data_IF_119375323564
#
_entry.id   IF_119375323564
#
_cell.length_a   1.000
_cell.length_b   1.000
_cell.length_c   1.000
_cell.angle_alpha   90.00
_cell.angle_beta   90.00
_cell.angle_gamma   90.00
#
_symmetry.space_group_name_H-M   'P 1'
#
loop_
_entity.id
_entity.type
_entity.pdbx_description
1 polymer ?
#
# COMPACT_ATOMS: atom_id res chain seq x y z
N UNK A 1 19.70 15.47 -34.11
CA UNK A 1 19.89 13.71 -34.37
C UNK A 1 19.98 13.28 -32.75
N UNK A 2 21.02 13.54 -32.47
CA UNK A 2 22.17 13.24 -31.44
C UNK A 2 21.14 13.69 -30.29
N UNK A 3 20.62 14.40 -30.09
CA UNK A 3 19.13 14.64 -28.50
C UNK A 3 18.28 13.72 -28.32
N UNK A 4 17.95 12.94 -29.71
CA UNK A 4 16.64 12.14 -29.57
C UNK A 4 16.63 10.81 -28.86
N UNK A 5 18.07 10.26 -29.19
CA UNK A 5 18.28 9.24 -28.89
C UNK A 5 19.02 8.64 -26.94
N UNK A 6 19.40 10.26 -26.83
CA UNK A 6 19.51 10.32 -25.38
C UNK A 6 18.19 10.45 -24.48
N UNK A 7 16.95 11.31 -24.99
CA UNK A 7 15.83 11.14 -24.24
C UNK A 7 15.22 9.44 -24.13
N UNK A 8 15.58 9.01 -25.39
CA UNK A 8 14.47 7.49 -25.15
C UNK A 8 15.64 6.09 -24.47
N UNK A 9 16.77 6.72 -24.11
CA UNK A 9 17.72 5.93 -23.45
C UNK A 9 17.31 6.21 -22.04
N UNK A 10 17.30 7.58 -21.44
CA UNK A 10 16.65 8.01 -20.12
C UNK A 10 15.40 7.24 -19.39
N UNK A 11 14.16 7.47 -20.77
CA UNK A 11 13.02 6.51 -20.32
C UNK A 11 13.47 5.37 -19.83
N UNK A 12 14.40 4.50 -20.34
CA UNK A 12 14.04 3.14 -20.59
C UNK A 12 15.31 2.46 -19.20
N UNK A 13 15.93 3.67 -18.97
CA UNK A 13 16.37 3.80 -17.80
C UNK A 13 15.53 3.79 -16.28
N UNK A 14 14.67 4.64 -16.40
CA UNK A 14 14.18 5.33 -15.39
C UNK A 14 13.43 4.07 -15.14
N UNK A 15 12.70 3.41 -16.31
CA UNK A 15 12.05 2.18 -15.75
C UNK A 15 12.52 1.04 -15.11
N UNK A 16 13.56 0.43 -15.33
CA UNK A 16 14.90 -0.62 -15.03
C UNK A 16 14.72 -0.31 -13.30
N UNK A 17 15.42 1.12 -12.82
CA UNK A 17 15.16 1.74 -11.55
C UNK A 17 14.51 1.75 -10.76
N UNK A 18 12.84 1.79 -11.43
CA UNK A 18 11.65 2.01 -10.53
C UNK A 18 11.47 0.46 -9.96
N UNK A 19 12.10 -0.85 -10.85
CA UNK A 19 11.76 -1.85 -10.92
C UNK A 19 12.67 -2.34 -9.83
N UNK A 20 14.30 -1.87 -9.95
CA UNK A 20 14.88 -2.03 -8.69
C UNK A 20 14.51 -1.53 -7.40
N UNK A 21 14.19 -0.31 -6.99
CA UNK A 21 13.50 0.88 -6.36
C UNK A 21 12.84 -0.39 -5.89
N UNK A 22 11.99 -1.07 -5.88
CA UNK A 22 11.10 -2.09 -5.52
C UNK A 22 11.25 -3.53 -4.81
N UNK A 23 12.96 -4.04 -5.35
CA UNK A 23 12.68 -5.38 -5.05
C UNK A 23 13.47 -5.16 -3.71
N UNK A 24 13.35 -6.24 -2.45
CA UNK A 24 13.71 -5.76 -1.37
C UNK A 24 15.19 -6.38 -1.51
N UNK A 25 16.77 -5.35 -1.17
CA UNK A 25 17.99 -6.04 -0.93
C UNK A 25 17.44 -7.99 -1.00
N UNK A 26 18.27 -8.10 -1.31
CA UNK A 26 18.39 -9.39 -1.43
C UNK A 26 19.23 -10.43 -0.42
N UNK A 27 19.77 -9.82 1.04
CA UNK A 27 20.63 -9.91 2.04
C UNK A 27 19.24 -10.46 3.41
N UNK A 28 18.58 -10.34 3.35
CA UNK A 28 18.31 -10.59 4.63
C UNK A 28 16.96 -11.73 4.14
N UNK A 29 17.32 -13.31 4.33
CA UNK A 29 16.53 -14.15 4.75
C UNK A 29 15.88 -14.19 6.04
N UNK A 30 14.90 -13.17 5.72
CA UNK A 30 14.00 -13.02 6.85
C UNK A 30 13.23 -14.49 6.75
N UNK A 31 12.95 -15.32 7.93
CA UNK A 31 11.94 -16.69 8.28
C UNK A 31 10.41 -15.64 7.10
N UNK A 32 10.00 -17.06 6.48
CA UNK A 32 8.54 -16.34 5.72
C UNK A 32 7.56 -16.10 6.93
N UNK A 33 7.32 -14.53 6.88
CA UNK A 33 6.30 -14.62 7.99
C UNK A 33 5.33 -15.44 8.29
N UNK A 34 4.81 -15.89 9.35
CA UNK A 34 3.71 -17.11 9.73
C UNK A 34 2.27 -16.84 8.94
N UNK A 35 2.55 -17.61 8.24
CA UNK A 35 1.09 -17.46 7.03
C UNK A 35 -0.14 -17.41 7.56
N UNK A 36 -0.71 -16.26 7.63
CA UNK A 36 -1.76 -15.91 7.98
C UNK A 36 -3.17 -16.67 8.35
N UNK A 37 -3.39 -16.74 9.24
CA UNK A 37 -4.71 -17.46 9.31
C UNK A 37 -5.73 -17.39 8.74
N UNK A 38 -6.29 -18.01 8.11
CA UNK A 38 -7.75 -18.00 7.21
C UNK A 38 -8.63 -18.39 8.21
N UNK A 39 -9.58 -18.32 8.02
CA UNK A 39 -10.78 -17.78 8.21
C UNK A 39 -11.59 -19.58 7.55
N UNK A 40 -11.83 -20.43 8.23
CA UNK A 40 -12.90 -21.74 7.74
C UNK A 40 -14.06 -21.39 7.59
N UNK A 41 -14.40 -20.60 6.63
CA UNK A 41 -15.71 -19.82 6.12
C UNK A 41 -15.91 -19.24 4.84
N UNK A 42 -16.19 -19.84 4.20
CA UNK A 42 -16.29 -19.64 2.25
C UNK A 42 -17.35 -18.21 2.08
N UNK A 43 -17.83 -17.57 3.26
CA UNK A 43 -17.87 -15.97 2.98
C UNK A 43 -17.05 -15.28 2.63
N UNK A 44 -18.07 -14.51 1.39
CA UNK A 44 -17.28 -13.26 0.88
C UNK A 44 -16.57 -12.02 2.18
N UNK A 45 -17.48 -12.19 2.94
CA UNK A 45 -17.07 -11.39 4.58
C UNK A 45 -15.96 -12.01 5.33
N UNK A 46 -15.93 -13.13 5.07
CA UNK A 46 -14.60 -14.09 5.66
C UNK A 46 -13.54 -14.04 4.81
N UNK A 47 -13.49 -13.94 3.25
CA UNK A 47 -12.43 -13.77 2.39
C UNK A 47 -12.34 -12.00 2.04
N UNK A 48 -12.95 -11.39 2.76
CA UNK A 48 -12.51 -9.96 2.66
C UNK A 48 -11.21 -9.62 3.92
N UNK A 49 -12.00 -10.48 5.23
CA UNK A 49 -10.77 -10.38 6.62
C UNK A 49 -10.02 -10.78 6.51
N UNK A 50 -9.68 -11.68 5.70
CA UNK A 50 -8.53 -12.46 5.48
C UNK A 50 -7.42 -11.47 4.72
N UNK A 51 -7.69 -10.64 4.01
CA UNK A 51 -6.91 -9.96 3.30
C UNK A 51 -6.67 -8.45 3.60
N UNK A 52 -7.88 -7.73 4.16
CA UNK A 52 -8.28 -6.71 5.20
C UNK A 52 -7.95 -6.36 6.61
N UNK A 53 -8.39 -7.54 7.07
CA UNK A 53 -8.47 -7.92 8.51
C UNK A 53 -7.61 -7.57 9.92
N UNK A 54 -6.73 -7.13 9.48
CA UNK A 54 -5.27 -6.81 10.14
C UNK A 54 -5.84 -5.48 10.39
N UNK A 55 -4.63 -5.35 11.78
CA UNK A 55 -4.94 -4.03 12.50
C UNK A 55 -4.11 -2.99 11.70
N UNK A 56 -5.08 -1.55 11.61
CA UNK A 56 -3.93 -0.69 10.71
C UNK A 56 -4.86 -0.78 9.17
N UNK A 57 -5.02 -1.80 9.02
CA UNK A 57 -4.89 -1.96 7.24
C UNK A 57 -6.31 -1.15 6.97
N UNK A 58 -7.59 -1.22 7.08
CA UNK A 58 -8.59 -0.11 6.31
C UNK A 58 -7.81 1.17 6.92
N UNK A 59 -7.55 1.56 8.00
CA UNK A 59 -6.93 2.99 8.00
C UNK A 59 -6.01 3.69 7.30
N UNK A 60 -5.08 2.41 6.63
CA UNK A 60 -3.95 3.42 5.42
C UNK A 60 -4.78 3.50 4.32
N UNK A 61 -5.90 2.34 3.86
CA UNK A 61 -6.81 2.27 3.04
C UNK A 61 -7.35 3.29 2.69
N UNK A 62 -8.00 4.20 3.78
CA UNK A 62 -8.73 5.00 4.19
C UNK A 62 -7.28 6.52 3.76
N UNK A 63 -6.69 6.38 4.35
CA UNK A 63 -5.46 7.58 3.87
C UNK A 63 -5.52 7.88 2.19
N UNK A 64 -5.20 6.67 1.95
CA UNK A 64 -4.58 6.20 0.35
C UNK A 64 -6.01 6.66 -0.46
N UNK A 65 -7.16 6.05 -0.16
CA UNK A 65 -8.51 6.71 -0.70
C UNK A 65 -8.11 7.72 -1.21
N UNK A 66 -8.10 8.98 0.35
CA UNK A 66 -8.09 10.46 -0.35
C UNK A 66 -7.10 11.22 -1.10
N UNK A 67 -5.56 10.28 -1.13
CA UNK A 67 -4.55 10.84 -2.30
C UNK A 67 -3.71 9.97 -1.95
N UNK A 68 -2.97 9.77 -3.16
CA UNK A 68 -1.66 8.80 -2.90
C UNK A 68 -0.38 9.53 -1.95
N UNK A 69 0.10 8.37 -1.23
CA UNK A 69 1.02 9.43 -0.19
C UNK A 69 2.53 8.61 -0.42
N UNK A 70 3.42 9.43 0.17
CA UNK A 70 4.47 8.74 0.90
C UNK A 70 4.93 7.96 1.99
N UNK A 71 5.59 7.14 2.32
CA UNK A 71 5.69 6.73 3.96
C UNK A 71 5.64 7.53 5.26
N UNK A 72 6.47 8.35 5.08
CA UNK A 72 6.57 9.48 5.73
C UNK A 72 4.96 10.16 6.04
N UNK A 73 4.63 10.52 5.38
CA UNK A 73 2.81 11.00 5.26
C UNK A 73 1.89 10.37 5.80
N UNK A 74 2.02 9.04 5.46
CA UNK A 74 1.38 7.89 6.30
C UNK A 74 1.42 7.66 7.58
N UNK A 75 3.03 7.47 7.96
CA UNK A 75 3.39 7.37 9.47
C UNK A 75 3.02 8.79 10.08
N UNK A 76 2.94 9.98 9.52
CA UNK A 76 2.27 11.22 10.15
C UNK A 76 0.45 11.14 10.33
N UNK A 77 -0.04 10.86 9.39
CA UNK A 77 -1.19 10.45 9.43
C UNK A 77 -1.81 9.35 10.13
N UNK A 78 -1.06 8.58 10.36
CA UNK A 78 -1.77 7.16 11.17
C UNK A 78 -1.12 7.27 12.63
N UNK A 79 -1.68 8.17 13.35
CA UNK A 79 -1.05 8.24 14.97
C UNK A 79 -0.73 6.82 15.55
N UNK A 80 0.42 6.64 15.90
CA UNK A 80 0.77 5.70 16.67
C UNK A 80 1.08 4.17 16.36
N UNK A 81 0.72 4.20 14.71
CA UNK A 81 1.29 3.31 14.07
C UNK A 81 2.74 3.07 14.35
N UNK A 82 3.85 2.15 14.19
CA UNK A 82 5.51 1.77 14.41
C UNK A 82 5.35 1.61 12.85
N UNK A 83 6.90 2.06 12.83
CA UNK A 83 7.48 1.76 11.59
C UNK A 83 7.47 0.61 10.71
N UNK A 84 8.14 -0.33 12.01
CA UNK A 84 7.84 -1.70 11.17
C UNK A 84 6.55 -2.19 10.86
N UNK A 85 5.58 -1.73 11.65
CA UNK A 85 4.24 -2.23 11.03
C UNK A 85 3.74 -1.50 9.89
N UNK A 86 3.73 0.04 9.64
CA UNK A 86 3.47 0.28 8.52
C UNK A 86 3.89 -0.42 7.00
N UNK A 87 5.51 -0.99 7.55
CA UNK A 87 6.02 -1.13 6.72
C UNK A 87 5.46 -2.77 5.94
N UNK A 88 5.04 -3.27 7.14
CA UNK A 88 4.53 -4.70 6.87
C UNK A 88 3.35 -4.84 6.13
N UNK A 89 2.40 -3.61 6.61
CA UNK A 89 1.11 -3.49 6.33
C UNK A 89 1.08 -3.38 4.48
N UNK A 90 2.03 -2.32 4.51
CA UNK A 90 2.22 -1.73 2.97
C UNK A 90 2.71 -3.21 2.12
N UNK A 91 2.97 -3.63 2.44
CA UNK A 91 4.05 -5.16 2.14
C UNK A 91 2.55 -5.67 1.59
N UNK A 92 2.12 -6.34 3.07
CA UNK A 92 0.64 -7.41 2.70
C UNK A 92 -0.46 -6.37 1.83
N UNK A 93 -0.68 -5.13 1.84
CA UNK A 93 -0.99 -4.64 0.40
C UNK A 93 -1.58 -4.54 -0.78
N UNK A 94 0.37 -4.59 -0.90
CA UNK A 94 1.04 -4.83 -2.06
C UNK A 94 0.66 -5.75 -2.54
N UNK A 95 1.03 -6.95 -1.96
CA UNK A 95 0.94 -8.40 -2.42
C UNK A 95 0.01 -8.64 -2.66
N UNK A 96 -1.45 -8.16 -2.15
CA UNK A 96 -2.93 -8.51 -2.03
C UNK A 96 -3.56 -7.74 -3.58
N UNK A 97 -2.23 -7.42 -4.18
CA UNK A 97 -2.69 -6.14 -5.61
C UNK A 97 -3.79 -4.81 -4.83
N UNK A 98 -3.91 -4.61 -3.46
CA UNK A 98 -4.62 -3.04 -3.03
C UNK A 98 -4.06 -2.05 -3.95
N UNK A 99 -2.38 -1.71 -3.67
CA UNK A 99 -1.73 -0.52 -3.80
C UNK A 99 -0.40 -1.04 -4.68
N UNK A 100 0.15 -0.08 -5.27
CA UNK A 100 1.16 -0.24 -5.47
C UNK A 100 2.08 1.20 -5.19
N UNK A 101 3.69 0.85 -5.46
CA UNK A 101 5.05 2.04 -5.01
C UNK A 101 4.86 2.88 -6.58
N UNK A 102 4.54 3.75 -6.72
CA UNK A 102 5.22 5.20 -7.99
C UNK A 102 6.04 5.92 -7.86
N UNK A 103 7.19 5.74 -8.59
CA UNK A 103 7.93 6.91 -8.61
C UNK A 103 7.52 8.07 -9.14
N UNK A 104 7.84 9.20 -7.90
CA UNK A 104 7.10 10.22 -8.91
C UNK A 104 8.01 11.36 -9.25
N UNK A 105 8.17 11.94 -10.20
CA UNK A 105 9.80 12.50 -10.77
C UNK A 105 9.11 14.16 -10.21
N UNK A 106 9.85 14.38 -8.82
CA UNK A 106 9.98 15.55 -8.53
C UNK A 106 11.32 15.96 -8.28
N UNK A 107 11.69 17.73 -8.33
CA UNK A 107 13.08 17.75 -7.72
C UNK A 107 13.82 16.97 -7.47
N UNK A 108 13.36 15.82 -6.30
CA UNK A 108 13.56 14.97 -5.90
C UNK A 108 13.27 14.01 -5.87
N UNK A 109 13.22 12.75 -6.41
CA UNK A 109 12.14 11.92 -6.59
C UNK A 109 12.06 10.91 -5.54
N UNK A 110 10.57 10.54 -5.34
CA UNK A 110 10.08 10.21 -4.03
C UNK A 110 8.96 9.12 -4.66
N UNK A 111 8.96 7.92 -3.82
CA UNK A 111 8.37 7.11 -3.86
C UNK A 111 6.85 7.22 -3.26
N UNK A 112 5.97 7.47 -4.10
CA UNK A 112 4.67 7.48 -3.54
C UNK A 112 3.89 5.95 -3.64
N UNK A 113 3.12 5.47 -2.08
CA UNK A 113 1.87 4.43 -2.42
C UNK A 113 0.35 5.23 -3.35
N UNK A 114 -0.29 4.26 -3.96
CA UNK A 114 -1.59 4.76 -4.45
C UNK A 114 -2.44 3.79 -4.44
N UNK A 115 -3.45 3.43 -4.54
CA UNK A 115 -4.41 2.44 -4.52
C UNK A 115 -4.55 1.71 -6.14
N UNK A 116 -4.53 0.35 -6.02
CA UNK A 116 -4.96 0.18 -7.48
C UNK A 116 -6.72 0.01 -7.47
N UNK A 117 -7.51 0.09 -8.89
CA UNK A 117 -8.35 -0.44 -9.01
C UNK A 117 -9.01 -1.19 -7.88
N UNK A 118 -8.76 -2.41 -7.54
CA UNK A 118 -9.11 -3.08 -6.83
C UNK A 118 -9.24 -2.80 -5.11
N UNK A 119 -7.82 -1.52 -5.11
CA UNK A 119 -7.88 -1.15 -3.75
C UNK A 119 -8.96 0.29 -3.11
N UNK A 120 -9.66 0.36 -4.65
CA UNK A 120 -10.30 2.01 -4.40
C UNK A 120 -11.95 1.19 -4.61
N UNK A 121 -11.78 -0.30 -5.04
CA UNK A 121 -13.08 -0.67 -4.77
C UNK A 121 -13.69 -0.67 -3.20
N UNK A 122 -13.03 -0.76 -2.26
CA UNK A 122 -13.04 -0.67 -0.60
C UNK A 122 -13.27 0.57 -0.45
N UNK A 123 -14.00 1.63 -1.12
CA UNK A 123 -14.48 3.22 -0.57
C UNK A 123 -15.80 2.87 -0.16
N UNK A 124 -16.59 2.16 -0.82
CA UNK A 124 -18.28 1.65 -0.11
C UNK A 124 -17.96 1.37 1.45
N UNK A 125 -17.02 0.44 1.63
CA UNK A 125 -17.03 -0.80 2.98
C UNK A 125 -16.23 0.06 3.87
N UNK A 126 -15.28 0.77 3.41
CA UNK A 126 -14.60 1.91 4.68
C UNK A 126 -15.44 2.99 5.24
N UNK A 127 -16.46 3.29 3.83
CA UNK A 127 -17.43 4.62 4.45
C UNK A 127 -18.26 3.84 5.25
N UNK A 128 -19.06 2.57 4.94
CA UNK A 128 -20.21 2.27 5.91
C UNK A 128 -19.22 1.56 7.58
N UNK A 129 -17.90 1.95 7.65
CA UNK A 129 -17.74 1.23 8.97
C UNK A 129 -17.64 2.53 9.56
N UNK A 130 -16.76 3.55 8.71
CA UNK A 130 -16.45 4.83 9.05
C UNK A 130 -17.82 5.07 9.86
N UNK A 131 -19.20 4.99 8.88
CA UNK A 131 -20.71 5.81 9.43
C UNK A 131 -21.04 4.92 10.78
N UNK A 132 -20.92 3.60 10.44
CA UNK A 132 -21.18 2.58 11.71
C UNK A 132 -20.50 2.84 12.69
N UNK A 133 -19.54 2.92 12.77
CA UNK A 133 -18.37 3.27 14.08
C UNK A 133 -18.56 4.89 14.97
N UNK A 134 -19.12 5.61 13.84
CA UNK A 134 -19.30 7.11 14.56
C UNK A 134 -20.64 7.19 15.57
N UNK A 135 -21.73 5.95 14.70
CA UNK A 135 -23.18 5.62 15.23
C UNK A 135 -23.11 4.82 16.38
N UNK A 136 -22.15 3.89 16.44
CA UNK A 136 -22.55 3.14 17.48
C UNK A 136 -21.32 2.71 18.29
N UNK A 137 -20.29 3.86 18.48
CA UNK A 137 -18.52 3.65 19.67
C UNK A 137 -18.88 5.16 20.08
N UNK A 138 -18.70 5.07 21.18
CA UNK A 138 -18.39 5.89 22.24
C UNK A 138 -16.29 6.58 21.44
N UNK A 139 -16.57 7.69 20.92
CA UNK A 139 -15.31 8.23 20.73
C UNK A 139 -14.44 8.96 21.82
#
# INVERSE_FOLDING_TARGET
MASLKNSSVLEKDIVPAVARASAPPRHSVRPAPPRKRRYRDDSGLAAALDVVGERWTLLIVRELLRAARRYGELLDALAGIGTNLLVNRLRDLEGAGLLRRVLVATPQSAVVYELTDRGRALDAAVNALESWGAANVEL
#
